data_IF_050968006229
#
_entry.id   IF_050968006229
#
_cell.length_a   1.000
_cell.length_b   1.000
_cell.length_c   1.000
_cell.angle_alpha   90.00
_cell.angle_beta   90.00
_cell.angle_gamma   90.00
#
_symmetry.space_group_name_H-M   'P 1'
#
loop_
_entity.id
_entity.type
_entity.pdbx_description
1 polymer ?
#
# COMPACT_ATOMS: atom_id res chain seq x y z
N UNK A 1 -45.13 47.59 18.64
CA UNK A 1 -44.01 46.96 17.88
C UNK A 1 -42.60 47.12 18.66
N UNK A 2 -42.47 47.91 18.82
CA UNK A 2 -40.79 47.90 19.33
C UNK A 2 -40.48 46.41 20.52
N UNK A 3 -41.12 46.00 20.95
CA UNK A 3 -41.29 44.42 21.58
C UNK A 3 -40.88 43.79 20.56
N UNK A 4 -41.24 43.30 19.26
CA UNK A 4 -41.40 42.28 17.98
C UNK A 4 -40.01 42.88 17.44
N UNK A 5 -39.56 44.10 17.52
CA UNK A 5 -38.95 44.68 16.37
C UNK A 5 -37.09 44.22 17.25
N UNK A 6 -37.39 43.86 18.51
CA UNK A 6 -36.49 43.88 19.11
C UNK A 6 -36.01 42.15 19.74
N UNK A 7 -37.17 41.36 19.64
CA UNK A 7 -37.16 39.93 19.57
C UNK A 7 -36.72 39.77 17.88
N UNK A 8 -36.75 40.18 16.74
CA UNK A 8 -36.61 39.89 15.67
C UNK A 8 -34.92 40.15 15.66
N UNK A 9 -34.53 41.29 15.80
CA UNK A 9 -32.83 41.48 16.57
C UNK A 9 -32.17 40.53 17.29
N UNK A 10 -32.85 40.03 18.36
CA UNK A 10 -32.30 39.12 18.64
C UNK A 10 -32.03 37.43 18.08
N UNK A 11 -33.03 37.48 16.97
CA UNK A 11 -32.95 35.89 16.67
C UNK A 11 -32.12 36.22 15.41
N UNK A 12 -32.14 37.20 14.74
CA UNK A 12 -31.05 37.54 13.68
C UNK A 12 -29.93 37.11 14.50
N UNK A 13 -29.55 37.09 15.75
CA UNK A 13 -28.06 37.84 16.02
C UNK A 13 -27.46 36.54 15.93
N UNK A 14 -28.56 35.25 16.81
CA UNK A 14 -28.41 34.08 17.15
C UNK A 14 -28.15 33.50 16.20
N UNK A 15 -29.24 33.95 14.95
CA UNK A 15 -28.89 32.76 13.80
C UNK A 15 -27.21 32.99 13.05
N UNK A 16 -26.85 34.04 13.46
CA UNK A 16 -25.83 34.88 12.65
C UNK A 16 -24.42 33.97 13.28
N UNK A 17 -24.44 34.07 14.60
CA UNK A 17 -23.58 33.68 15.79
C UNK A 17 -23.68 32.07 15.54
N UNK A 18 -24.76 31.50 15.43
CA UNK A 18 -24.54 29.49 14.80
C UNK A 18 -23.97 29.86 13.23
N UNK A 19 -24.05 30.48 12.69
CA UNK A 19 -23.55 30.03 11.39
C UNK A 19 -21.88 30.40 11.24
N UNK A 20 -21.73 31.22 11.95
CA UNK A 20 -20.51 31.71 11.96
C UNK A 20 -19.65 30.54 13.19
N UNK A 21 -20.26 29.90 13.98
CA UNK A 21 -19.37 28.54 14.87
C UNK A 21 -19.85 27.98 14.02
N UNK A 22 -20.82 27.45 13.35
CA UNK A 22 -20.74 26.29 12.79
C UNK A 22 -19.84 26.01 11.65
N UNK A 23 -19.67 27.35 10.63
CA UNK A 23 -18.42 27.51 9.58
C UNK A 23 -17.17 27.56 10.12
N UNK A 24 -16.97 27.69 11.59
CA UNK A 24 -15.43 27.51 12.29
C UNK A 24 -15.36 26.11 12.53
N UNK A 25 -16.00 25.57 12.88
CA UNK A 25 -15.98 24.37 13.09
C UNK A 25 -16.12 23.17 12.16
N UNK A 26 -16.79 23.79 11.22
CA UNK A 26 -16.27 22.67 10.13
C UNK A 26 -15.56 23.37 9.02
N UNK A 27 -14.90 24.40 8.95
CA UNK A 27 -13.47 25.07 8.32
C UNK A 27 -12.53 23.66 9.36
N UNK A 28 -12.41 24.29 10.63
CA UNK A 28 -10.88 23.49 11.93
C UNK A 28 -11.37 22.13 10.94
N UNK A 29 -12.15 21.56 11.01
CA UNK A 29 -12.19 19.74 10.91
C UNK A 29 -11.69 19.28 9.20
N UNK A 30 -11.95 20.26 8.34
CA UNK A 30 -11.86 20.95 7.00
C UNK A 30 -10.16 20.89 6.64
N UNK A 31 -9.89 21.85 7.85
CA UNK A 31 -8.48 22.19 7.75
C UNK A 31 -7.57 20.82 8.28
N UNK A 32 -7.69 19.73 9.25
CA UNK A 32 -7.42 18.82 10.10
C UNK A 32 -7.42 18.37 8.72
N UNK A 33 -8.18 18.15 8.18
CA UNK A 33 -8.37 16.28 6.85
C UNK A 33 -7.33 17.11 5.70
N UNK A 34 -7.43 18.55 5.32
CA UNK A 34 -6.61 18.68 4.01
C UNK A 34 -5.12 18.48 4.42
N UNK A 35 -4.86 18.92 5.59
CA UNK A 35 -3.32 18.73 6.30
C UNK A 35 -3.04 17.29 6.15
N UNK A 36 -3.39 16.25 6.95
CA UNK A 36 -3.68 15.14 6.50
C UNK A 36 -3.51 14.52 5.30
N UNK A 37 -4.11 14.87 4.58
CA UNK A 37 -3.87 14.58 3.03
C UNK A 37 -2.53 15.35 2.24
N UNK A 38 -2.15 16.86 2.87
CA UNK A 38 -1.10 17.45 2.47
C UNK A 38 -0.04 16.22 2.82
N UNK A 39 0.06 16.05 4.15
CA UNK A 39 1.17 14.95 4.90
C UNK A 39 1.51 13.70 3.58
N UNK A 40 0.37 12.91 3.41
CA UNK A 40 0.74 12.02 2.47
C UNK A 40 0.88 11.82 1.59
N UNK A 41 0.34 12.93 0.64
CA UNK A 41 0.49 13.61 -0.41
C UNK A 41 2.34 13.94 -0.73
N UNK A 42 2.78 14.64 0.05
CA UNK A 42 4.24 14.69 0.15
C UNK A 42 5.25 13.63 -0.35
N UNK A 43 4.89 12.15 0.63
CA UNK A 43 5.43 11.27 0.22
C UNK A 43 5.45 10.55 -0.85
N UNK A 44 4.45 10.86 -1.41
CA UNK A 44 4.16 10.75 -3.44
C UNK A 44 5.20 11.34 -4.10
N UNK A 45 5.61 12.57 -4.02
CA UNK A 45 6.24 13.63 -4.54
C UNK A 45 8.03 12.44 -4.38
N UNK A 46 8.54 13.03 -6.12
CA UNK A 46 9.49 12.67 -6.35
C UNK A 46 10.93 12.90 -5.60
N UNK A 47 10.51 14.30 -5.36
CA UNK A 47 11.75 15.09 -4.00
C UNK A 47 11.58 14.54 -2.93
N UNK A 48 10.72 14.77 -2.23
CA UNK A 48 10.35 14.41 -0.78
C UNK A 48 10.02 13.12 -0.36
N UNK A 49 9.60 12.05 -1.27
CA UNK A 49 9.22 10.80 -1.08
C UNK A 49 10.87 9.84 -0.85
N UNK A 50 11.87 10.39 -2.03
CA UNK A 50 13.14 9.66 -2.09
C UNK A 50 13.54 10.03 -0.97
N UNK A 51 13.68 11.43 -0.01
CA UNK A 51 14.36 11.64 1.06
C UNK A 51 13.60 10.76 2.35
N UNK A 52 12.39 10.51 2.28
CA UNK A 52 11.44 9.91 3.38
C UNK A 52 12.11 8.36 3.14
N UNK A 53 12.14 7.71 1.97
CA UNK A 53 12.50 6.36 1.84
C UNK A 53 13.73 6.13 2.10
N UNK A 54 14.50 6.52 2.02
CA UNK A 54 15.97 6.66 2.46
C UNK A 54 16.23 6.97 3.95
N UNK A 55 15.37 7.62 4.57
CA UNK A 55 15.13 7.57 5.94
C UNK A 55 14.93 6.67 6.98
N UNK A 56 14.07 6.11 6.31
CA UNK A 56 12.81 4.88 6.64
C UNK A 56 13.89 3.69 6.42
N UNK A 57 14.23 3.48 5.44
CA UNK A 57 15.65 2.93 5.17
C UNK A 57 16.59 2.57 6.26
N UNK A 58 17.50 3.59 6.54
CA UNK A 58 18.15 4.15 7.32
C UNK A 58 18.02 3.50 8.75
N UNK A 59 16.92 4.46 9.04
CA UNK A 59 16.30 3.70 10.41
C UNK A 59 15.46 2.50 10.46
N UNK A 60 15.44 1.41 9.47
CA UNK A 60 14.72 -0.17 9.27
C UNK A 60 13.57 -0.28 9.38
N UNK A 61 12.37 0.95 9.32
CA UNK A 61 11.03 1.10 9.36
C UNK A 61 10.47 0.25 8.46
N UNK A 62 10.96 -0.27 7.39
CA UNK A 62 10.22 -0.85 6.18
C UNK A 62 10.20 -2.80 6.86
N UNK A 63 10.02 -3.08 6.30
CA UNK A 63 9.84 -4.69 6.08
C UNK A 63 11.31 -5.19 4.67
N UNK A 64 11.58 -5.85 5.27
CA UNK A 64 12.62 -6.53 4.34
C UNK A 64 11.49 -6.77 2.98
N UNK A 65 12.45 -6.64 1.80
CA UNK A 65 11.12 -7.73 0.78
C UNK A 65 11.13 -9.18 0.73
N UNK A 66 10.45 -9.26 -0.05
CA UNK A 66 10.05 -11.10 -0.18
C UNK A 66 10.81 -11.27 -0.90
N UNK A 67 11.74 -12.40 -0.47
CA UNK A 67 12.95 -13.22 -1.21
C UNK A 67 12.01 -13.52 -2.18
N UNK A 68 12.62 -13.71 -3.93
CA UNK A 68 11.45 -14.74 -4.50
C UNK A 68 12.83 -15.91 -5.31
N UNK A 69 14.38 -15.40 -5.12
CA UNK A 69 15.12 -16.07 -5.37
C UNK A 69 15.53 -18.04 -5.24
N UNK A 70 15.75 -18.58 -6.09
CA UNK A 70 15.37 -20.21 -5.87
C UNK A 70 16.65 -20.25 -5.59
N UNK A 71 18.22 -20.11 -5.63
CA UNK A 71 19.04 -20.21 -5.60
C UNK A 71 19.67 -19.56 -4.18
N UNK A 72 18.76 -18.90 -3.21
CA UNK A 72 19.00 -18.51 -1.98
C UNK A 72 20.62 -17.34 -1.84
N UNK A 73 20.71 -17.10 -2.73
CA UNK A 73 21.25 -15.54 -3.29
C UNK A 73 20.34 -14.58 -3.03
N UNK A 74 20.16 -13.88 -1.79
CA UNK A 74 19.81 -12.39 -1.99
C UNK A 74 19.40 -11.64 -2.69
N UNK A 75 18.88 -10.97 -3.74
CA UNK A 75 18.74 -9.76 -4.52
C UNK A 75 17.08 -9.30 -3.85
N UNK A 76 16.84 -8.12 -3.18
CA UNK A 76 15.53 -8.03 -2.51
C UNK A 76 14.30 -7.77 -4.05
N UNK A 77 13.45 -8.36 -3.74
CA UNK A 77 12.28 -8.49 -4.60
C UNK A 77 11.69 -7.77 -4.18
N UNK A 78 10.67 -6.94 -5.73
CA UNK A 78 9.88 -5.68 -5.27
C UNK A 78 8.69 -5.88 -4.43
N UNK A 79 8.76 -4.51 -3.65
CA UNK A 79 7.64 -4.78 -2.51
C UNK A 79 6.11 -5.00 -3.08
N UNK A 80 5.57 -5.60 -2.52
CA UNK A 80 3.75 -6.13 -2.98
C UNK A 80 3.39 -5.14 -2.86
N UNK A 81 3.60 -3.89 -2.26
CA UNK A 81 2.40 -2.67 -1.86
C UNK A 81 3.39 -1.45 -3.24
N UNK A 82 4.32 -1.78 -3.67
CA UNK A 82 4.93 -0.95 -5.06
C UNK A 82 4.17 -0.78 -6.25
N UNK A 83 2.86 -1.65 -6.32
CA UNK A 83 1.88 -0.97 -7.23
C UNK A 83 1.40 0.10 -7.26
N UNK A 84 1.66 1.39 -6.28
CA UNK A 84 1.54 2.77 -6.45
C UNK A 84 3.01 3.54 -6.45
N UNK A 85 4.02 2.91 -6.67
CA UNK A 85 5.19 3.36 -6.93
C UNK A 85 5.27 3.96 -8.35
N UNK A 86 4.59 3.50 -9.39
CA UNK A 86 4.83 3.91 -10.96
C UNK A 86 4.54 5.27 -11.07
N UNK A 87 4.22 6.04 -10.10
CA UNK A 87 4.54 7.53 -10.04
C UNK A 87 5.61 7.96 -9.54
N UNK A 88 6.07 7.23 -8.81
CA UNK A 88 7.70 8.08 -7.98
C UNK A 88 8.78 7.27 -9.04
N UNK A 89 9.09 8.32 -10.34
CA UNK A 89 9.89 8.56 -10.96
C UNK A 89 11.03 7.69 -11.22
N UNK A 90 11.20 6.63 -12.46
CA UNK A 90 12.38 6.26 -12.90
C UNK A 90 13.50 6.50 -12.27
N UNK A 91 14.48 5.94 -11.04
CA UNK A 91 15.09 6.08 -10.46
C UNK A 91 16.02 4.98 -10.14
N UNK A 92 16.61 3.73 -10.79
CA UNK A 92 16.52 2.57 -10.38
C UNK A 92 16.55 1.45 -11.18
N UNK A 93 17.03 1.22 -12.07
CA UNK A 93 17.08 0.30 -13.27
C UNK A 93 18.15 -0.89 -12.26
N UNK A 94 17.50 -1.75 -11.49
CA UNK A 94 18.27 -3.08 -11.89
C UNK A 94 18.60 -3.19 -12.83
N UNK A 95 20.05 -3.21 -13.43
CA UNK A 95 20.37 -4.12 -14.73
C UNK A 95 20.08 -5.68 -14.42
N UNK A 96 18.85 -5.93 -15.52
CA UNK A 96 18.24 -6.95 -15.43
C UNK A 96 19.67 -7.37 -15.84
N UNK A 97 20.18 -8.76 -15.26
CA UNK A 97 20.72 -10.08 -15.66
C UNK A 97 20.42 -9.95 -17.28
N UNK A 98 21.49 -9.76 -18.29
CA UNK A 98 21.31 -9.77 -19.80
C UNK A 98 21.33 -11.17 -20.17
N UNK A 99 21.26 -12.05 -18.99
CA UNK A 99 21.32 -13.71 -19.17
C UNK A 99 20.17 -14.43 -19.03
N UNK A 100 19.37 -13.76 -17.66
CA UNK A 100 18.16 -14.37 -17.54
C UNK A 100 17.01 -14.46 -18.47
N UNK A 101 16.97 -15.86 -18.56
CA UNK A 101 15.96 -16.47 -19.42
C UNK A 101 14.63 -16.06 -19.34
N UNK A 102 13.53 -15.18 -19.87
CA UNK A 102 12.16 -14.57 -19.84
C UNK A 102 11.19 -15.85 -19.47
N UNK A 103 9.95 -15.68 -19.30
CA UNK A 103 9.17 -16.52 -18.82
C UNK A 103 8.25 -16.29 -20.17
N UNK A 104 7.99 -17.69 -20.17
CA UNK A 104 6.55 -18.11 -21.84
C UNK A 104 5.46 -18.27 -21.41
N UNK A 105 4.46 -17.64 -21.88
CA UNK A 105 3.39 -17.76 -21.87
C UNK A 105 2.41 -19.14 -21.18
N UNK A 106 3.03 -20.60 -21.82
CA UNK A 106 2.95 -21.64 -21.40
C UNK A 106 3.45 -22.05 -20.04
N UNK A 107 4.65 -21.48 -19.95
CA UNK A 107 5.15 -21.98 -18.18
C UNK A 107 4.04 -21.17 -16.90
N UNK A 108 3.94 -19.81 -17.82
CA UNK A 108 3.34 -19.06 -16.76
C UNK A 108 2.09 -19.86 -16.28
N UNK A 109 1.03 -20.32 -17.36
CA UNK A 109 -0.02 -21.43 -17.46
C UNK A 109 0.18 -22.78 -16.25
N UNK A 110 1.32 -23.26 -16.88
CA UNK A 110 0.75 -24.26 -16.02
C UNK A 110 1.54 -24.11 -14.90
N UNK A 111 2.75 -23.01 -14.07
CA UNK A 111 2.94 -23.12 -13.25
C UNK A 111 1.69 -22.56 -11.94
N UNK A 112 1.18 -21.28 -12.60
CA UNK A 112 0.06 -20.64 -11.88
C UNK A 112 -1.11 -21.37 -10.92
N UNK A 113 -1.41 -22.40 -11.68
CA UNK A 113 -2.05 -23.34 -11.02
C UNK A 113 -1.86 -23.76 -9.57
N UNK A 114 -0.28 -24.84 -9.49
CA UNK A 114 -0.06 -24.81 -8.33
C UNK A 114 0.79 -23.59 -7.35
N UNK A 115 0.83 -22.85 -7.80
CA UNK A 115 1.29 -21.33 -6.91
C UNK A 115 0.06 -20.58 -6.69
N UNK A 116 -1.42 -21.08 -6.77
CA UNK A 116 -2.52 -20.41 -6.20
C UNK A 116 -2.72 -21.32 -5.12
N UNK A 117 -2.32 -22.96 -5.52
CA UNK A 117 -2.63 -24.39 -4.82
C UNK A 117 -2.06 -23.89 -3.38
N UNK A 118 -0.77 -23.93 -3.26
CA UNK A 118 0.24 -23.35 -2.41
C UNK A 118 -0.31 -22.50 -1.51
N UNK A 119 -0.28 -21.21 -2.61
CA UNK A 119 -0.99 -20.20 -1.58
C UNK A 119 -2.11 -20.12 -0.78
N UNK A 120 -3.36 -20.78 -1.41
CA UNK A 120 -4.61 -21.53 -0.48
C UNK A 120 -3.81 -22.43 0.92
N UNK A 121 -3.32 -23.15 0.53
CA UNK A 121 -3.09 -23.83 1.83
C UNK A 121 -1.92 -23.19 2.43
N UNK A 122 -1.05 -22.20 2.18
CA UNK A 122 -0.57 -20.94 3.00
C UNK A 122 -1.69 -20.42 3.71
N UNK A 123 -2.62 -20.24 3.71
CA UNK A 123 -3.82 -19.93 4.42
C UNK A 123 -4.14 -18.44 3.54
N UNK A 124 -3.60 -18.05 1.99
CA UNK A 124 -3.99 -16.97 1.53
C UNK A 124 -5.48 -16.79 1.25
N UNK A 125 -6.52 -16.09 1.53
CA UNK A 125 -7.99 -15.84 1.15
C UNK A 125 -8.34 -14.55 0.30
N UNK A 126 -9.37 -14.82 -0.32
CA UNK A 126 -10.07 -13.71 -1.07
C UNK A 126 -9.57 -13.93 -2.13
N UNK A 127 -9.54 -12.79 -3.19
CA UNK A 127 -8.44 -12.82 -4.30
C UNK A 127 -7.10 -12.09 -4.18
N UNK A 128 -6.39 -12.88 -4.68
CA UNK A 128 -5.02 -13.11 -4.69
C UNK A 128 -4.61 -12.38 -6.23
N UNK A 129 -3.20 -11.93 -6.00
CA UNK A 129 -2.82 -11.54 -6.83
C UNK A 129 -1.15 -12.19 -6.90
N UNK A 130 -0.79 -12.49 -8.10
CA UNK A 130 0.01 -13.51 -8.77
C UNK A 130 0.91 -12.90 -9.77
N UNK A 131 2.50 -13.12 -9.35
CA UNK A 131 3.31 -12.43 -10.45
C UNK A 131 4.30 -13.57 -10.22
N UNK A 132 4.74 -14.09 -12.13
CA UNK A 132 5.69 -14.73 -11.49
C UNK A 132 7.18 -13.87 -11.74
N UNK A 133 8.17 -14.22 -10.99
CA UNK A 133 9.25 -13.75 -10.65
C UNK A 133 9.86 -13.21 -11.87
N UNK A 134 11.04 -12.08 -11.83
CA UNK A 134 12.08 -11.24 -12.98
C UNK A 134 11.95 -12.33 -14.17
N UNK A 135 12.62 -13.83 -13.77
CA UNK A 135 12.90 -14.58 -14.81
C UNK A 135 12.73 -15.92 -14.20
N UNK A 136 12.98 -17.41 -15.17
CA UNK A 136 12.46 -18.83 -14.50
C UNK A 136 13.42 -19.08 -13.62
N UNK A 137 14.52 -18.28 -13.21
CA UNK A 137 15.49 -18.66 -11.69
C UNK A 137 14.74 -17.79 -10.76
N UNK A 138 13.39 -17.43 -10.97
CA UNK A 138 12.88 -16.59 -9.73
C UNK A 138 11.63 -17.41 -9.14
N UNK A 139 11.23 -17.58 -8.12
CA UNK A 139 10.07 -18.38 -7.66
C UNK A 139 8.94 -16.42 -7.90
N UNK A 140 7.99 -17.44 -7.59
CA UNK A 140 6.46 -16.83 -7.67
C UNK A 140 6.08 -15.49 -6.56
N UNK A 141 5.64 -14.52 -6.93
CA UNK A 141 5.04 -13.93 -5.19
C UNK A 141 3.71 -13.96 -5.46
N UNK A 142 3.04 -14.35 -4.53
CA UNK A 142 1.53 -14.54 -4.38
C UNK A 142 1.29 -14.06 -3.22
N UNK A 143 0.31 -12.61 -3.33
CA UNK A 143 -0.28 -11.66 -2.37
C UNK A 143 -1.99 -11.87 -1.84
N UNK A 144 -2.31 -11.39 -0.93
CA UNK A 144 -3.65 -10.94 -0.81
C UNK A 144 -3.98 -9.56 -1.46
N UNK A 145 -4.85 -9.54 -2.55
CA UNK A 145 -5.48 -8.03 -2.94
C UNK A 145 -6.11 -7.21 -1.46
N UNK A 146 -6.10 -6.62 -1.24
CA UNK A 146 -6.78 -5.22 -0.73
C UNK A 146 -8.13 -5.70 -1.40
N UNK A 147 -9.22 -5.60 -0.25
CA UNK A 147 -10.40 -5.42 -0.60
C UNK A 147 -11.18 -4.46 0.07
N UNK A 148 -12.24 -3.68 0.10
CA UNK A 148 -12.83 -2.93 0.53
C UNK A 148 -13.07 -3.88 2.21
N UNK A 149 -12.39 -3.17 3.50
CA UNK A 149 -12.78 -3.61 5.13
C UNK A 149 -12.04 -4.55 5.37
N UNK A 150 -10.71 -5.08 4.63
CA UNK A 150 -9.55 -5.92 4.45
C UNK A 150 -8.19 -4.99 5.44
N UNK A 151 -8.30 -4.89 6.64
CA UNK A 151 -6.65 -4.35 6.93
C UNK A 151 -5.46 -4.72 6.63
N UNK A 152 -5.48 -6.24 6.31
CA UNK A 152 -4.10 -6.95 6.29
C UNK A 152 -4.06 -7.76 4.58
N UNK A 153 -2.95 -8.03 4.81
CA UNK A 153 -2.69 -8.27 3.37
C UNK A 153 -0.87 -9.07 3.55
N UNK A 154 -1.64 -10.87 3.52
CA UNK A 154 -0.56 -11.62 3.52
C UNK A 154 0.60 -11.60 1.86
N UNK A 155 1.60 -12.01 2.54
CA UNK A 155 1.94 -12.10 0.55
C UNK A 155 3.20 -13.90 1.20
N UNK A 156 3.11 -14.93 0.38
CA UNK A 156 4.27 -15.46 0.10
C UNK A 156 4.61 -15.04 -1.28
N UNK A 157 6.20 -15.96 -1.05
CA UNK A 157 7.32 -16.28 -2.90
C UNK A 157 6.82 -17.75 -2.63
N UNK A 158 6.92 -18.45 -3.49
CA UNK A 158 6.65 -19.70 -4.41
C UNK A 158 7.26 -20.23 -5.29
N UNK A 159 8.31 -21.66 -5.22
CA UNK A 159 8.84 -22.05 -6.39
C UNK A 159 7.65 -22.37 -7.10
N UNK A 160 7.31 -22.28 -8.77
CA UNK A 160 6.23 -22.41 -9.29
C UNK A 160 6.15 -23.89 -10.05
N UNK A 161 7.26 -24.32 -9.89
CA UNK A 161 7.69 -25.72 -10.44
C UNK A 161 7.62 -27.13 -9.30
N UNK A 162 7.73 -26.66 -8.07
CA UNK A 162 7.90 -27.47 -7.16
C UNK A 162 6.70 -27.17 -5.97
N UNK A 163 6.30 -25.65 -5.97
CA UNK A 163 5.38 -25.35 -5.23
C UNK A 163 5.91 -25.45 -3.79
N UNK A 164 7.27 -25.39 -3.26
CA UNK A 164 7.76 -24.95 -2.40
C UNK A 164 8.12 -23.50 -2.06
N UNK A 165 7.28 -23.28 -0.81
CA UNK A 165 7.32 -22.19 -0.31
C UNK A 165 8.76 -21.24 0.50
N UNK A 166 9.43 -20.20 -0.62
CA UNK A 166 10.40 -20.00 -0.44
C UNK A 166 10.66 -18.70 0.46
N UNK A 167 9.71 -18.03 0.86
CA UNK A 167 9.80 -17.28 1.89
C UNK A 167 8.41 -16.73 2.26
N UNK A 168 7.92 -16.51 3.23
CA UNK A 168 6.53 -15.41 3.90
C UNK A 168 6.78 -14.34 4.12
N UNK A 169 5.73 -13.52 4.29
CA UNK A 169 6.06 -11.95 4.65
C UNK A 169 4.22 -11.65 5.41
N UNK A 170 3.94 -12.24 6.20
CA UNK A 170 2.48 -12.35 7.49
C UNK A 170 2.81 -10.61 7.81
N UNK A 171 1.56 -9.83 7.62
CA UNK A 171 0.93 -8.67 7.54
C UNK A 171 1.59 -8.49 9.27
N UNK A 172 1.09 -9.33 9.88
CA UNK A 172 0.82 -9.28 11.40
C UNK A 172 2.59 -9.01 11.85
N UNK A 173 3.83 -9.21 10.66
CA UNK A 173 5.17 -9.12 11.08
C UNK A 173 5.33 -7.63 10.80
N UNK A 174 5.08 -7.30 9.83
CA UNK A 174 5.31 -5.93 9.12
C UNK A 174 5.76 -5.39 10.16
N UNK A 175 6.70 -4.22 10.53
CA UNK A 175 7.03 -3.10 11.26
C UNK A 175 5.72 -2.07 10.95
N UNK A 176 5.95 -1.09 12.12
CA UNK A 176 4.32 -0.41 11.83
C UNK A 176 4.45 0.77 11.32
N UNK A 177 5.62 1.10 11.13
CA UNK A 177 5.68 2.17 9.88
C UNK A 177 5.16 1.66 8.24
N UNK A 178 5.29 0.10 8.24
CA UNK A 178 5.12 -0.37 6.83
C UNK A 178 3.39 -0.51 7.18
N UNK A 179 2.95 -0.87 8.15
CA UNK A 179 1.38 -0.91 8.41
C UNK A 179 0.84 0.24 8.57
N UNK A 180 1.34 1.13 9.12
CA UNK A 180 0.80 2.67 8.78
C UNK A 180 0.62 3.07 8.04
N UNK A 181 1.96 2.86 6.58
CA UNK A 181 1.70 3.40 4.87
C UNK A 181 0.67 2.64 4.52
N UNK A 182 0.89 1.33 4.77
CA UNK A 182 -0.12 0.66 4.06
C UNK A 182 -1.66 0.89 4.38
N UNK A 183 -2.21 1.63 5.33
CA UNK A 183 -3.07 1.46 5.67
C UNK A 183 -3.99 3.07 5.51
N UNK A 184 -2.51 4.29 5.29
CA UNK A 184 -2.80 5.46 4.77
C UNK A 184 -3.11 5.15 3.38
N UNK A 185 -2.11 4.39 2.79
CA UNK A 185 -2.56 4.57 1.25
C UNK A 185 -4.16 4.12 0.75
N UNK A 186 -4.92 3.23 1.48
CA UNK A 186 -5.99 2.83 1.51
C UNK A 186 -7.34 3.54 2.43
N UNK A 187 -6.58 4.51 3.00
CA UNK A 187 -7.58 5.12 3.78
C UNK A 187 -7.60 6.75 2.73
N UNK A 188 -6.01 6.72 1.83
CA UNK A 188 -6.31 8.28 0.63
C UNK A 188 -6.96 7.42 -0.65
N UNK A 189 -7.05 6.59 -0.53
CA UNK A 189 -8.24 6.19 -1.97
C UNK A 189 -9.52 6.11 -1.52
N UNK A 190 -9.81 5.65 -0.03
CA UNK A 190 -11.10 5.19 -0.03
C UNK A 190 -11.56 4.37 -0.06
N UNK A 191 -10.58 3.43 0.26
CA UNK A 191 -11.09 1.84 0.07
C UNK A 191 -11.63 1.02 1.78
N UNK A 192 -11.12 2.14 2.82
CA UNK A 192 -11.52 2.00 4.14
C UNK A 192 -12.57 1.76 4.53
#
# INVERSE_FOLDING_TARGET
>A
NDAKDAKDAKNKGSGRRRLVSLHGVTGTWMLIGMLALSVTGITWSTYAGGNVNRTVEALQWRADPITTELSGQSEAAADPHAEHAEHAGHGGGAEADAEARAWTPEEIAEQADQVLATAREEGLTGSLRMYPGESVEHGWQASERWTEWRTTSDAISVDGETGEVIDRLPFSELPLFSKLTSWGIYLHMGIM
#
